data_IF_998994236587
#
_entry.id   IF_998994236587
#
_cell.length_a   1.000
_cell.length_b   1.000
_cell.length_c   1.000
_cell.angle_alpha   90.00
_cell.angle_beta   90.00
_cell.angle_gamma   90.00
#
_symmetry.space_group_name_H-M   'P 1'
#
loop_
_entity.id
_entity.type
_entity.pdbx_description
1 polymer ?
#
# COMPACT_ATOMS: atom_id res chain seq x y z
N UNK A 1 24.82 7.03 8.29
CA UNK A 1 24.93 6.16 6.85
C UNK A 1 23.77 5.90 6.28
N UNK A 2 23.48 6.00 5.24
CA UNK A 2 22.95 5.91 3.76
C UNK A 2 22.97 4.04 3.68
N UNK A 3 21.65 3.50 3.38
CA UNK A 3 21.46 2.46 3.22
C UNK A 3 22.05 1.74 1.60
N UNK A 4 23.39 1.14 1.36
CA UNK A 4 23.19 0.76 0.46
C UNK A 4 22.68 0.81 -0.98
N UNK A 5 21.39 0.12 -0.79
CA UNK A 5 20.38 0.07 -1.58
C UNK A 5 19.64 1.38 -2.04
N UNK A 6 19.95 2.68 -1.29
CA UNK A 6 19.65 3.53 -1.32
C UNK A 6 20.09 4.56 -3.00
N UNK A 7 18.45 4.95 -3.67
CA UNK A 7 19.51 5.46 -4.92
C UNK A 7 18.57 6.88 -5.32
N UNK A 8 19.62 7.71 -5.41
CA UNK A 8 18.49 9.34 -5.99
C UNK A 8 17.99 9.00 -7.05
N UNK A 9 16.54 9.30 -7.00
CA UNK A 9 15.56 9.38 -8.39
C UNK A 9 15.26 10.41 -8.36
N UNK A 10 15.23 11.11 -9.85
CA UNK A 10 14.14 12.48 -10.40
C UNK A 10 13.01 12.21 -11.06
N UNK A 11 12.22 13.16 -10.62
CA UNK A 11 11.21 13.10 -11.37
C UNK A 11 11.13 13.84 -12.33
N UNK A 12 10.16 13.16 -13.85
CA UNK A 12 10.21 13.65 -14.96
C UNK A 12 8.97 13.96 -15.74
N UNK A 13 8.61 14.43 -16.41
CA UNK A 13 7.18 15.10 -16.86
C UNK A 13 6.90 13.65 -17.62
N UNK A 14 5.69 13.54 -17.81
CA UNK A 14 4.90 12.03 -18.33
C UNK A 14 3.65 12.48 -18.80
N UNK A 15 3.45 13.09 -20.20
CA UNK A 15 1.95 13.77 -20.31
C UNK A 15 2.29 15.41 -19.47
N UNK A 16 0.65 14.84 -18.49
CA UNK A 16 0.19 15.74 -17.38
C UNK A 16 0.75 15.85 -16.67
N UNK A 17 1.36 14.97 -16.13
CA UNK A 17 1.70 14.74 -14.62
C UNK A 17 3.17 14.32 -14.52
N UNK A 18 3.52 13.85 -13.57
CA UNK A 18 4.86 13.28 -13.06
C UNK A 18 5.18 11.93 -12.77
N UNK A 19 5.99 11.70 -12.68
CA UNK A 19 6.05 9.66 -12.60
C UNK A 19 8.11 9.99 -11.74
N UNK A 20 8.27 8.58 -11.76
CA UNK A 20 9.68 8.38 -10.74
C UNK A 20 9.80 6.92 -11.55
N UNK A 21 11.17 6.93 -11.94
CA UNK A 21 11.25 5.75 -12.83
C UNK A 21 11.44 4.30 -11.41
N UNK A 22 11.08 3.61 -11.88
CA UNK A 22 11.32 2.11 -11.34
C UNK A 22 12.36 1.32 -12.14
N UNK A 23 13.18 0.96 -11.33
CA UNK A 23 14.45 0.11 -12.27
C UNK A 23 14.29 -1.20 -12.80
N UNK A 24 14.58 -1.54 -13.45
CA UNK A 24 14.48 -3.22 -13.90
C UNK A 24 14.61 -3.94 -12.83
N UNK A 25 16.19 -3.93 -12.06
CA UNK A 25 15.92 -4.61 -10.47
C UNK A 25 14.85 -4.75 -9.53
N UNK A 26 14.21 -2.95 -9.61
CA UNK A 26 13.47 -3.01 -8.65
C UNK A 26 12.16 -3.21 -8.70
N UNK A 27 12.05 -3.40 -10.28
CA UNK A 27 10.90 -3.98 -10.72
C UNK A 27 10.56 -5.59 -10.78
N UNK A 28 11.36 -6.20 -10.54
CA UNK A 28 11.50 -7.50 -10.58
C UNK A 28 11.94 -8.35 -9.17
N UNK A 29 12.37 -7.21 -8.41
CA UNK A 29 12.28 -7.49 -6.84
C UNK A 29 10.55 -7.61 -6.66
N UNK A 30 9.93 -6.42 -6.80
CA UNK A 30 8.54 -6.13 -6.76
C UNK A 30 7.58 -7.34 -7.76
N UNK A 31 8.23 -8.09 -8.38
CA UNK A 31 7.47 -8.97 -8.78
C UNK A 31 6.13 -8.70 -9.71
N UNK A 32 6.34 -6.38 -10.34
CA UNK A 32 5.55 -6.44 -10.86
C UNK A 32 5.87 -5.63 -11.95
N UNK A 33 4.31 -6.05 -12.80
CA UNK A 33 4.02 -5.99 -14.33
C UNK A 33 3.26 -4.72 -14.38
N UNK A 34 3.31 -4.36 -15.49
CA UNK A 34 1.86 -3.11 -16.58
C UNK A 34 0.50 -3.11 -15.60
N UNK A 35 -0.15 -4.25 -14.86
CA UNK A 35 -1.27 -4.97 -14.36
C UNK A 35 -1.41 -4.29 -12.84
N UNK A 36 0.05 -4.58 -12.02
CA UNK A 36 0.50 -4.15 -10.70
C UNK A 36 -0.07 -2.88 -10.14
N UNK A 37 -1.44 -2.97 -9.69
CA UNK A 37 -1.62 -1.50 -8.30
C UNK A 37 -1.08 -1.15 -7.18
N UNK A 38 -0.53 -0.09 -7.09
CA UNK A 38 -0.30 0.43 -5.62
C UNK A 38 -0.61 1.47 -5.37
N UNK A 39 -1.25 1.50 -3.82
CA UNK A 39 -1.18 2.41 -3.09
C UNK A 39 -0.67 3.75 -2.51
N UNK A 40 -1.02 4.54 -3.22
CA UNK A 40 -0.39 6.17 -3.22
C UNK A 40 -0.47 7.12 -1.38
N UNK A 41 0.45 7.04 -0.54
CA UNK A 41 0.47 7.37 0.27
C UNK A 41 1.25 8.92 0.52
N UNK A 42 0.86 9.84 0.66
CA UNK A 42 1.56 11.15 1.02
C UNK A 42 1.45 11.67 2.38
N UNK A 43 2.45 11.74 2.94
CA UNK A 43 2.35 12.02 4.07
C UNK A 43 2.15 13.67 4.47
N UNK A 44 1.47 14.20 5.85
CA UNK A 44 0.91 15.56 5.55
C UNK A 44 2.18 16.93 5.64
N UNK A 45 3.28 16.84 5.71
CA UNK A 45 4.46 17.09 6.04
C UNK A 45 4.83 17.48 4.73
N UNK A 46 4.56 16.55 3.57
CA UNK A 46 4.71 16.52 2.36
C UNK A 46 6.25 15.77 2.23
N UNK A 47 7.16 15.08 3.55
CA UNK A 47 8.66 15.39 2.76
C UNK A 47 8.14 13.73 2.24
N UNK A 48 7.53 13.05 2.96
CA UNK A 48 7.29 11.61 1.90
C UNK A 48 6.00 11.10 1.28
N UNK A 49 6.26 10.29 -0.05
CA UNK A 49 5.65 9.71 -0.47
C UNK A 49 5.91 8.13 -0.45
N UNK A 50 5.08 7.35 -0.22
CA UNK A 50 5.05 5.70 -0.06
C UNK A 50 4.15 5.21 -1.16
N UNK A 51 4.63 4.36 -2.06
CA UNK A 51 4.13 3.46 -2.92
C UNK A 51 4.21 1.76 -2.17
N UNK A 52 3.09 1.83 -1.99
CA UNK A 52 2.60 -0.24 -1.52
C UNK A 52 1.92 -0.73 -2.25
N UNK A 53 2.57 -2.10 -2.81
CA UNK A 53 1.68 -2.87 -3.91
C UNK A 53 0.96 -3.67 -3.69
N UNK A 54 -0.29 -3.13 -4.26
CA UNK A 54 -1.87 -3.99 -3.48
C UNK A 54 -1.62 -5.27 -3.72
N UNK A 55 -1.22 -6.14 -2.75
CA UNK A 55 -1.91 -7.92 -2.56
C UNK A 55 -3.47 -8.29 -3.23
N UNK A 56 -3.49 -8.89 -4.31
CA UNK A 56 -5.12 -9.11 -4.67
C UNK A 56 -5.80 -9.79 -3.62
N UNK A 57 -4.80 -10.56 -2.98
CA UNK A 57 -5.40 -11.73 -1.89
C UNK A 57 -5.37 -11.29 -0.50
N UNK A 58 -4.91 -9.55 -0.03
CA UNK A 58 -4.72 -8.96 1.33
C UNK A 58 -6.04 -9.22 1.46
N UNK A 59 -7.12 -9.75 2.40
CA UNK A 59 -8.41 -9.85 3.12
C UNK A 59 -8.83 -8.20 3.16
N UNK A 60 -9.53 -7.47 2.78
CA UNK A 60 -9.74 -6.09 3.34
C UNK A 60 -10.11 -5.98 4.76
N UNK A 61 -9.59 -4.94 4.95
CA UNK A 61 -9.92 -4.73 6.50
C UNK A 61 -11.31 -4.68 7.10
N UNK A 62 -12.53 -4.95 5.73
CA UNK A 62 -13.92 -5.12 6.25
C UNK A 62 -13.93 -6.34 6.15
N UNK A 63 -12.98 -7.64 5.69
CA UNK A 63 -12.91 -8.99 5.68
C UNK A 63 -12.90 -9.08 6.49
N UNK A 64 -11.29 -8.57 7.53
CA UNK A 64 -10.90 -8.97 8.95
C UNK A 64 -12.32 -8.59 9.93
N UNK A 65 -12.27 -7.09 9.58
CA UNK A 65 -13.48 -6.61 10.46
C UNK A 65 -14.42 -7.62 10.79
N UNK A 66 -15.70 -8.19 9.62
CA UNK A 66 -16.46 -9.02 9.89
C UNK A 66 -16.01 -10.65 10.44
N UNK A 67 -14.72 -11.44 9.76
CA UNK A 67 -14.53 -12.36 10.59
C UNK A 67 -14.55 -12.11 12.12
N UNK A 68 -13.78 -11.43 12.71
CA UNK A 68 -13.65 -11.06 13.75
C UNK A 68 -14.97 -10.70 14.69
N UNK A 69 -16.54 -10.38 14.06
CA UNK A 69 -17.21 -9.93 14.66
C UNK A 69 -18.17 -11.47 14.37
N UNK A 70 -18.04 -11.88 13.56
CA UNK A 70 -18.77 -13.45 13.55
C UNK A 70 -17.90 -14.35 14.60
N UNK A 71 -16.78 -14.40 14.65
CA UNK A 71 -15.72 -15.19 15.92
C UNK A 71 -16.44 -14.70 16.88
N UNK A 72 -16.75 -13.66 17.40
CA UNK A 72 -17.33 -12.84 18.52
C UNK A 72 -18.48 -12.38 18.66
N UNK A 73 -19.42 -13.20 18.08
CA UNK A 73 -21.21 -12.76 17.60
C UNK A 73 -21.49 -12.70 18.92
N UNK A 74 -21.60 -13.72 20.51
CA UNK A 74 -21.88 -13.77 20.92
C UNK A 74 -21.66 -12.94 22.07
N UNK A 75 -20.53 -12.72 21.67
CA UNK A 75 -19.80 -10.86 22.95
C UNK A 75 -20.33 -9.35 21.97
N UNK A 76 -20.76 -9.32 20.99
CA UNK A 76 -21.00 -8.42 20.13
C UNK A 76 -22.67 -8.23 20.57
N UNK A 77 -23.57 -9.49 20.62
CA UNK A 77 -25.04 -9.49 21.02
C UNK A 77 -24.81 -9.07 22.32
N UNK A 78 -23.90 -9.00 23.18
CA UNK A 78 -23.96 -8.80 24.94
C UNK A 78 -23.81 -7.37 24.81
N UNK A 79 -22.82 -6.56 24.02
CA UNK A 79 -22.34 -5.20 23.72
C UNK A 79 -24.05 -4.76 23.14
N UNK A 80 -24.66 -5.05 22.55
CA UNK A 80 -25.70 -4.34 21.69
C UNK A 80 -27.20 -3.90 22.45
N UNK A 81 -26.71 -4.95 23.94
CA UNK A 81 -27.66 -4.94 25.00
C UNK A 81 -27.81 -4.20 25.71
N UNK A 82 -26.84 -3.33 25.86
CA UNK A 82 -26.30 -2.00 27.03
C UNK A 82 -26.69 -0.65 26.49
#
# INVERSE_FOLDING_TARGET
>A
MRNPDEKDVKMFKNGNSYALRVSKKDREALNANLDTKFRRIVTNDGEKIIFEKINPHEPSALDIASKLFDEHADLMKRLENL
#
